data_IF_454898299460
#
_entry.id   IF_454898299460
#
_cell.length_a   1.000
_cell.length_b   1.000
_cell.length_c   1.000
_cell.angle_alpha   90.00
_cell.angle_beta   90.00
_cell.angle_gamma   90.00
#
_symmetry.space_group_name_H-M   'P 1'
#
loop_
_entity.id
_entity.type
_entity.pdbx_description
1 polymer ?
#
# COMPACT_ATOMS: atom_id res chain seq x y z
N UNK A 1 -49.99 2.17 -35.04
CA UNK A 1 -51.28 1.37 -33.58
C UNK A 1 -50.11 0.46 -33.18
N UNK A 2 -50.75 -0.07 -31.84
CA UNK A 2 -51.34 0.32 -30.78
C UNK A 2 -50.89 -0.27 -29.81
N UNK A 3 -50.39 0.97 -28.67
CA UNK A 3 -50.72 1.41 -27.81
C UNK A 3 -52.17 1.23 -27.24
N UNK A 4 -51.62 1.56 -25.68
CA UNK A 4 -52.80 1.31 -24.30
C UNK A 4 -52.71 -0.30 -23.95
N UNK A 5 -53.29 -0.33 -22.79
CA UNK A 5 -52.96 0.77 -21.20
C UNK A 5 -52.99 -0.06 -20.06
N UNK A 6 -52.54 0.67 -18.96
CA UNK A 6 -53.06 1.26 -17.89
C UNK A 6 -54.14 0.12 -16.86
N UNK A 7 -53.99 -0.54 -15.70
CA UNK A 7 -54.04 0.58 -14.18
C UNK A 7 -54.43 -0.78 -13.37
N UNK A 8 -55.06 -0.05 -12.13
CA UNK A 8 -54.89 0.76 -10.91
C UNK A 8 -54.42 -0.15 -9.37
N UNK A 9 -53.59 0.17 -8.33
CA UNK A 9 -53.59 0.51 -6.86
C UNK A 9 -55.08 -0.03 -6.37
N UNK A 10 -54.60 -0.72 -5.42
CA UNK A 10 -55.49 -0.91 -4.07
C UNK A 10 -54.46 -0.72 -2.73
N UNK A 11 -54.98 0.28 -2.20
CA UNK A 11 -54.39 0.74 -1.13
C UNK A 11 -54.87 0.27 0.12
N UNK A 12 -55.15 -0.29 1.24
CA UNK A 12 -55.73 -0.29 2.35
C UNK A 12 -55.37 0.19 3.47
N UNK A 13 -56.14 1.66 4.32
CA UNK A 13 -55.13 1.20 5.44
C UNK A 13 -56.26 1.31 6.58
N UNK A 14 -55.59 1.14 7.89
CA UNK A 14 -56.25 1.23 9.35
C UNK A 14 -56.57 1.62 10.15
N UNK A 15 -57.11 2.26 10.58
CA UNK A 15 -57.19 3.47 11.43
C UNK A 15 -58.26 3.54 12.57
N UNK A 16 -58.21 3.74 13.85
CA UNK A 16 -59.21 3.72 14.95
C UNK A 16 -58.74 2.79 16.12
N UNK A 17 -58.42 2.96 16.96
CA UNK A 17 -58.40 4.69 17.63
C UNK A 17 -59.35 4.75 18.99
N UNK A 18 -58.63 5.39 20.19
CA UNK A 18 -58.95 5.86 21.31
C UNK A 18 -59.46 4.90 22.48
N UNK A 19 -59.08 5.49 23.76
CA UNK A 19 -58.99 6.46 24.38
C UNK A 19 -58.85 6.02 25.84
N UNK A 20 -58.13 6.56 26.88
CA UNK A 20 -57.67 7.63 27.28
C UNK A 20 -56.28 7.30 28.12
N UNK A 21 -55.54 7.89 28.83
CA UNK A 21 -54.76 7.98 29.85
C UNK A 21 -53.10 8.65 30.05
N UNK A 22 -53.92 9.89 30.83
CA UNK A 22 -52.68 11.21 30.86
C UNK A 22 -52.11 11.48 32.21
N UNK A 23 -50.67 11.41 32.69
CA UNK A 23 -50.33 11.85 33.87
C UNK A 23 -48.92 11.80 33.88
N UNK A 24 -48.47 12.99 34.00
CA UNK A 24 -46.50 13.13 34.10
C UNK A 24 -46.17 13.95 35.33
N UNK A 25 -45.27 13.40 36.05
CA UNK A 25 -44.69 14.17 37.34
C UNK A 25 -43.21 14.06 37.33
N UNK A 26 -42.33 14.84 37.97
CA UNK A 26 -41.37 14.92 38.41
C UNK A 26 -40.71 14.83 39.76
N UNK A 27 -39.67 14.29 40.32
CA UNK A 27 -39.07 14.36 41.03
C UNK A 27 -39.55 15.26 42.55
N UNK A 28 -38.76 14.39 43.41
CA UNK A 28 -39.25 14.89 45.19
C UNK A 28 -38.37 14.43 46.10
N UNK A 29 -37.88 14.97 46.92
CA UNK A 29 -36.68 14.63 48.13
C UNK A 29 -37.34 14.98 49.45
N UNK A 30 -37.34 14.22 50.51
CA UNK A 30 -37.30 14.16 51.73
C UNK A 30 -36.07 13.22 52.64
N UNK A 31 -35.00 14.31 52.90
CA UNK A 31 -34.60 14.49 54.35
C UNK A 31 -34.27 13.40 55.27
N UNK A 32 -33.69 13.41 56.03
CA UNK A 32 -32.87 12.19 57.51
C UNK A 32 -33.14 13.39 58.46
N UNK A 33 -32.76 12.37 60.04
CA UNK A 33 -32.12 12.65 60.46
C UNK A 33 -31.29 11.25 61.29
N UNK A 34 -29.93 11.42 61.99
CA UNK A 34 -28.94 12.83 62.07
C UNK A 34 -27.50 11.98 62.84
N UNK A 35 -26.55 12.39 62.70
CA UNK A 35 -25.44 12.08 63.47
C UNK A 35 -25.15 12.49 65.09
N UNK A 36 -24.68 11.62 66.07
CA UNK A 36 -23.86 12.19 66.67
C UNK A 36 -22.28 12.43 66.52
N UNK A 37 -21.41 13.20 67.00
CA UNK A 37 -20.31 13.44 67.05
C UNK A 37 -18.99 13.20 67.39
N UNK A 38 -17.41 13.48 67.63
CA UNK A 38 -16.66 12.65 68.40
C UNK A 38 -16.28 13.68 69.47
N UNK A 39 -15.35 12.72 70.23
CA UNK A 39 -14.70 13.38 71.32
C UNK A 39 -13.57 12.65 72.18
N UNK A 40 -12.43 13.23 72.08
CA UNK A 40 -11.13 12.29 72.73
C UNK A 40 -10.28 13.68 73.37
N UNK A 41 -9.37 13.56 74.14
CA UNK A 41 -8.74 12.40 74.53
C UNK A 41 -8.35 12.45 76.05
N UNK A 42 -7.56 11.47 76.75
CA UNK A 42 -7.26 11.48 78.02
C UNK A 42 -5.40 10.47 78.10
N UNK A 43 -4.59 10.61 78.39
CA UNK A 43 -3.41 10.31 78.84
C UNK A 43 -3.26 9.47 80.12
N UNK A 44 -2.32 9.04 80.92
CA UNK A 44 -0.41 9.13 81.11
C UNK A 44 -0.08 8.36 81.93
N UNK A 45 1.56 8.26 81.56
CA UNK A 45 2.32 7.33 82.40
C UNK A 45 2.86 6.43 82.26
N UNK A 46 4.67 6.32 81.27
CA UNK A 46 5.67 6.47 82.10
C UNK A 46 6.42 5.42 83.11
N UNK A 47 7.78 4.84 83.05
CA UNK A 47 8.76 5.55 82.13
C UNK A 47 9.68 4.21 82.63
N UNK A 48 10.88 4.66 81.81
CA UNK A 48 12.40 3.97 82.21
C UNK A 48 12.52 3.08 82.96
N UNK A 49 14.54 2.93 82.90
CA UNK A 49 15.31 2.74 82.23
C UNK A 49 16.54 2.43 81.26
N UNK A 50 17.46 2.65 80.74
CA UNK A 50 18.72 2.72 79.68
C UNK A 50 19.67 2.09 80.75
N UNK A 51 20.56 1.34 80.76
CA UNK A 51 21.80 1.16 80.66
C UNK A 51 22.85 1.24 78.96
N UNK A 52 24.06 1.58 78.93
CA UNK A 52 24.84 2.11 77.70
C UNK A 52 25.95 1.50 77.35
N UNK A 53 26.46 2.23 76.70
CA UNK A 53 28.19 1.22 75.81
C UNK A 53 27.68 0.29 75.11
N UNK A 54 28.86 -0.47 73.88
CA UNK A 54 30.49 0.79 73.54
C UNK A 54 29.64 1.12 72.15
N UNK A 55 30.28 2.21 71.54
CA UNK A 55 30.70 2.18 70.00
C UNK A 55 31.93 1.74 69.40
N UNK A 56 31.37 1.36 68.19
CA UNK A 56 33.00 0.73 67.28
C UNK A 56 32.74 1.34 66.09
N UNK A 57 34.04 1.80 65.71
CA UNK A 57 34.26 2.71 63.99
C UNK A 57 33.75 1.75 62.95
N UNK A 58 32.55 2.76 62.53
CA UNK A 58 32.58 2.50 60.87
C UNK A 58 33.37 2.46 59.85
N UNK A 59 33.45 1.29 58.88
CA UNK A 59 34.43 1.63 58.02
C UNK A 59 34.30 2.63 56.84
N UNK A 60 35.90 3.34 56.58
CA UNK A 60 35.78 4.43 55.32
C UNK A 60 35.53 3.68 53.91
N UNK A 61 34.40 4.45 53.30
CA UNK A 61 34.56 4.47 52.41
C UNK A 61 35.09 4.11 51.10
N UNK A 62 35.39 3.60 50.24
CA UNK A 62 36.28 2.92 48.84
C UNK A 62 36.28 4.26 48.09
N UNK A 63 37.37 4.32 47.37
CA UNK A 63 37.58 5.46 46.30
C UNK A 63 36.38 4.81 45.32
N UNK A 64 36.24 6.01 44.58
CA UNK A 64 35.14 6.08 43.67
C UNK A 64 36.18 6.33 42.31
N UNK A 65 35.74 5.38 41.19
CA UNK A 65 36.53 4.98 40.47
C UNK A 65 36.51 6.41 39.84
N UNK A 66 37.49 6.79 38.75
CA UNK A 66 38.58 7.71 37.72
C UNK A 66 37.16 8.01 36.91
N UNK A 67 36.39 8.84 36.18
CA UNK A 67 36.14 8.71 35.02
C UNK A 67 36.99 9.03 33.66
N UNK A 68 36.00 7.41 32.91
CA UNK A 68 37.22 7.39 31.65
C UNK A 68 36.95 8.16 31.02
N UNK A 69 37.51 8.54 29.90
CA UNK A 69 38.08 9.61 28.94
C UNK A 69 36.51 9.35 27.81
N UNK A 70 36.09 10.91 27.65
CA UNK A 70 35.12 10.46 26.55
C UNK A 70 35.32 9.98 25.39
N UNK A 71 34.99 9.49 24.48
CA UNK A 71 35.10 8.93 22.95
C UNK A 71 35.43 10.65 22.12
N UNK A 72 36.55 10.91 21.36
CA UNK A 72 36.55 11.90 20.64
C UNK A 72 34.91 12.16 19.40
N UNK A 73 34.34 12.89 19.40
CA UNK A 73 33.28 13.30 18.65
C UNK A 73 33.51 12.61 16.95
N UNK A 74 32.95 11.42 16.65
CA UNK A 74 32.79 10.70 15.47
C UNK A 74 32.88 11.83 14.27
N UNK A 75 33.63 11.75 13.66
CA UNK A 75 33.81 12.81 12.48
C UNK A 75 32.19 12.51 11.16
N UNK A 76 31.51 13.69 11.16
CA UNK A 76 30.70 13.74 10.40
C UNK A 76 31.10 12.98 9.38
N UNK A 77 29.79 11.55 8.99
CA UNK A 77 29.57 11.40 6.96
C UNK A 77 30.10 12.04 6.49
N UNK A 78 30.79 11.94 5.58
CA UNK A 78 31.22 12.65 4.12
C UNK A 78 30.21 12.26 2.98
N UNK A 79 29.90 14.29 2.77
CA UNK A 79 28.76 14.03 2.01
C UNK A 79 28.92 12.85 0.98
N UNK A 80 27.71 12.08 0.53
CA UNK A 80 27.78 11.11 -0.92
C UNK A 80 28.16 11.80 -2.03
N UNK A 81 29.00 11.43 -3.18
CA UNK A 81 29.85 11.81 -3.81
C UNK A 81 27.83 12.38 -4.61
N UNK A 82 27.77 12.97 -5.25
CA UNK A 82 26.73 13.61 -6.22
C UNK A 82 26.58 12.50 -7.04
N UNK A 83 25.61 11.69 -7.95
CA UNK A 83 25.91 11.16 -8.81
C UNK A 83 25.97 11.40 -10.45
N UNK A 84 26.65 10.74 -10.33
CA UNK A 84 27.18 10.84 -12.48
C UNK A 84 26.04 11.07 -13.03
N UNK A 85 26.40 12.43 -14.07
CA UNK A 85 25.30 12.94 -14.95
C UNK A 85 24.43 11.13 -15.67
N UNK A 86 23.60 11.08 -15.47
CA UNK A 86 22.45 10.19 -15.88
C UNK A 86 23.40 9.99 -17.30
N UNK A 87 23.72 9.19 -18.26
CA UNK A 87 23.60 9.07 -19.31
C UNK A 87 22.22 9.44 -20.23
N UNK A 88 22.31 10.36 -21.51
CA UNK A 88 21.29 10.42 -22.34
C UNK A 88 20.74 9.22 -22.42
N UNK A 89 19.56 9.05 -22.89
CA UNK A 89 18.55 7.95 -23.05
C UNK A 89 18.63 7.39 -24.60
N UNK A 90 19.06 6.59 -24.49
CA UNK A 90 19.07 5.56 -25.66
C UNK A 90 17.41 5.51 -26.27
N UNK A 91 17.80 6.01 -27.67
CA UNK A 91 16.56 6.94 -28.51
C UNK A 91 16.02 5.25 -28.91
N UNK A 92 16.65 4.10 -28.90
CA UNK A 92 16.33 2.51 -29.80
C UNK A 92 15.26 1.83 -28.14
N UNK A 93 16.14 1.95 -27.08
CA UNK A 93 15.08 1.37 -26.20
C UNK A 93 14.19 2.39 -25.85
N UNK A 94 12.93 1.56 -26.14
CA UNK A 94 11.41 1.62 -25.89
C UNK A 94 10.98 0.62 -24.51
N UNK A 95 10.19 1.44 -24.11
CA UNK A 95 9.07 1.22 -22.80
C UNK A 95 7.77 0.81 -23.06
N UNK A 96 6.87 -0.52 -22.68
CA UNK A 96 5.76 -1.05 -23.10
C UNK A 96 4.78 -0.22 -22.08
N UNK A 97 4.40 1.24 -21.95
CA UNK A 97 3.56 2.25 -21.40
C UNK A 97 2.26 2.38 -22.23
N UNK A 98 1.25 1.05 -22.03
CA UNK A 98 0.63 1.24 -22.46
C UNK A 98 -0.61 1.94 -22.67
N UNK A 99 -1.13 2.98 -22.75
CA UNK A 99 -2.20 3.93 -22.48
C UNK A 99 -3.65 3.57 -22.87
N UNK A 100 -4.72 4.34 -22.29
CA UNK A 100 -6.26 3.70 -21.97
C UNK A 100 -7.14 4.99 -22.27
N UNK A 101 -7.89 4.85 -23.01
CA UNK A 101 -8.71 6.01 -23.43
C UNK A 101 -9.08 6.90 -22.15
N UNK A 102 -9.36 6.05 -20.80
CA UNK A 102 -9.59 6.96 -19.89
C UNK A 102 -8.56 7.48 -19.23
N UNK A 103 -7.27 7.88 -19.42
CA UNK A 103 -6.38 8.57 -18.99
C UNK A 103 -6.61 10.43 -19.50
N UNK A 104 -5.89 10.93 -18.92
CA UNK A 104 -6.11 11.92 -18.76
C UNK A 104 -5.11 12.82 -19.99
N UNK A 105 -5.56 13.29 -20.71
CA UNK A 105 -4.95 14.06 -22.27
C UNK A 105 -5.13 15.54 -22.64
N UNK A 106 -4.16 15.79 -23.13
CA UNK A 106 -3.99 17.24 -23.03
C UNK A 106 -3.35 16.93 -24.96
N UNK A 107 -3.90 17.63 -25.74
CA UNK A 107 -3.49 17.47 -27.37
C UNK A 107 -4.57 16.44 -28.28
N UNK A 108 -4.37 16.49 -28.97
CA UNK A 108 -5.84 15.99 -30.06
C UNK A 108 -5.25 14.33 -30.39
N UNK A 109 -6.36 13.33 -30.33
CA UNK A 109 -6.41 11.99 -30.67
C UNK A 109 -5.45 11.56 -31.65
N UNK A 110 -5.97 11.97 -32.75
CA UNK A 110 -4.90 11.75 -34.15
C UNK A 110 -3.78 11.78 -34.61
N UNK A 111 -2.92 12.36 -33.16
CA UNK A 111 -1.45 12.69 -33.18
C UNK A 111 -0.93 11.22 -33.06
N UNK A 112 0.90 10.98 -34.04
CA UNK A 112 1.19 10.05 -33.49
C UNK A 112 2.48 10.06 -32.36
N UNK A 113 2.82 10.85 -31.68
CA UNK A 113 3.61 11.24 -30.50
C UNK A 113 2.93 11.71 -29.17
N UNK A 114 2.94 10.33 -28.26
CA UNK A 114 2.48 10.29 -26.96
C UNK A 114 3.77 10.90 -26.22
N UNK A 115 3.37 11.66 -25.07
CA UNK A 115 4.28 11.89 -24.62
C UNK A 115 3.36 11.66 -22.79
N UNK A 116 3.74 10.39 -22.65
CA UNK A 116 3.11 9.46 -21.64
C UNK A 116 4.25 10.21 -19.90
N UNK A 117 3.53 10.50 -19.05
CA UNK A 117 3.74 10.95 -17.75
C UNK A 117 3.32 10.10 -16.56
N UNK A 118 4.37 9.61 -15.84
CA UNK A 118 4.04 8.80 -14.69
C UNK A 118 4.50 9.70 -13.37
N UNK A 119 2.96 10.45 -13.10
CA UNK A 119 3.30 11.87 -12.17
C UNK A 119 2.66 11.02 -10.71
N UNK A 120 3.09 11.63 -9.12
CA UNK A 120 2.55 12.17 -8.32
C UNK A 120 1.50 13.29 -7.99
N UNK A 121 0.87 13.20 -7.45
CA UNK A 121 0.49 14.45 -6.77
C UNK A 121 0.81 15.00 -5.37
N UNK A 122 1.20 15.79 -5.17
CA UNK A 122 2.51 15.96 -3.85
C UNK A 122 3.40 15.51 -3.84
N UNK A 123 4.01 15.20 -4.87
CA UNK A 123 5.88 14.84 -5.32
C UNK A 123 6.51 15.94 -5.91
N UNK A 124 7.66 16.65 -5.31
CA UNK A 124 8.01 17.92 -5.52
C UNK A 124 8.66 17.68 -6.90
N UNK A 125 9.35 16.40 -7.49
CA UNK A 125 9.89 16.29 -9.02
C UNK A 125 8.90 16.28 -9.61
N UNK A 126 7.96 16.75 -9.68
CA UNK A 126 6.59 16.44 -10.29
C UNK A 126 6.38 18.22 -10.67
N UNK A 127 6.16 18.33 -9.38
CA UNK A 127 5.90 20.12 -9.26
C UNK A 127 6.59 20.60 -10.13
N UNK A 128 7.93 20.45 -9.97
CA UNK A 128 9.57 21.11 -10.32
C UNK A 128 9.09 21.00 -12.43
N UNK A 129 8.73 19.78 -12.89
CA UNK A 129 8.59 19.78 -13.83
C UNK A 129 7.30 20.36 -14.67
N UNK A 130 6.88 20.28 -13.97
CA UNK A 130 4.89 20.50 -14.35
C UNK A 130 5.22 22.07 -15.31
N UNK A 131 6.26 22.93 -15.25
CA UNK A 131 5.95 23.84 -16.40
C UNK A 131 6.71 23.47 -17.68
N UNK A 132 7.25 22.45 -18.05
CA UNK A 132 7.56 22.31 -19.20
C UNK A 132 6.62 21.35 -19.89
N UNK A 133 5.44 21.18 -19.52
CA UNK A 133 4.17 20.89 -19.95
C UNK A 133 3.52 21.87 -20.63
N UNK A 134 3.64 23.05 -20.58
CA UNK A 134 2.84 23.95 -21.33
C UNK A 134 3.89 24.34 -22.39
N UNK A 135 5.61 24.33 -21.79
CA UNK A 135 6.19 24.48 -22.57
C UNK A 135 5.99 23.91 -24.03
N UNK A 136 6.30 22.26 -24.09
CA UNK A 136 5.46 21.20 -24.62
C UNK A 136 4.15 21.51 -25.59
N UNK A 137 3.07 21.87 -24.93
CA UNK A 137 2.17 22.75 -25.55
C UNK A 137 1.81 23.99 -26.50
N UNK A 138 2.78 24.50 -25.78
CA UNK A 138 3.28 25.68 -26.65
C UNK A 138 3.94 25.81 -28.20
N UNK A 139 4.53 24.62 -27.86
CA UNK A 139 5.84 24.46 -29.29
C UNK A 139 5.54 22.95 -29.97
N UNK A 140 4.48 22.52 -29.61
CA UNK A 140 4.50 21.24 -30.30
C UNK A 140 3.15 21.13 -30.39
N UNK A 141 1.92 22.14 -29.76
CA UNK A 141 0.48 21.92 -30.38
C UNK A 141 0.11 20.61 -30.40
N UNK A 142 -0.85 20.69 -31.72
CA UNK A 142 -1.25 20.18 -32.38
C UNK A 142 -0.72 18.39 -33.38
N UNK A 143 0.90 18.41 -32.80
CA UNK A 143 1.73 17.57 -33.27
C UNK A 143 1.75 16.25 -32.13
N UNK A 144 1.33 16.61 -31.14
CA UNK A 144 2.00 15.98 -29.81
C UNK A 144 0.53 15.62 -28.67
N UNK A 145 0.29 14.65 -27.91
CA UNK A 145 -0.60 14.12 -26.70
C UNK A 145 0.12 13.94 -25.60
N UNK A 146 -0.04 14.93 -24.60
CA UNK A 146 0.70 14.54 -23.22
C UNK A 146 -0.34 13.46 -22.84
N UNK A 147 -0.01 12.72 -22.06
CA UNK A 147 -1.02 10.81 -21.73
C UNK A 147 -0.50 11.65 -20.02
N UNK A 148 -0.95 11.64 -19.10
CA UNK A 148 -0.94 11.55 -17.73
C UNK A 148 -1.49 10.10 -17.33
N UNK A 149 -0.49 9.68 -16.23
CA UNK A 149 -0.63 8.03 -15.61
C UNK A 149 -0.63 8.59 -13.89
N UNK A 150 -1.57 7.72 -13.61
CA UNK A 150 -1.62 7.96 -11.73
C UNK A 150 -0.26 6.96 -11.22
N UNK A 151 1.02 7.79 -11.19
CA UNK A 151 1.47 6.83 -9.65
C UNK A 151 1.86 7.72 -8.37
N UNK A 152 1.05 6.58 -7.85
CA UNK A 152 1.26 7.29 -6.56
C UNK A 152 2.19 7.01 -5.42
N UNK A 153 2.23 7.72 -4.52
CA UNK A 153 3.17 8.01 -3.41
C UNK A 153 2.77 7.62 -2.01
N UNK A 154 2.30 7.03 -1.68
CA UNK A 154 1.81 6.25 -0.61
C UNK A 154 2.47 7.42 0.94
N UNK A 155 4.02 6.92 0.88
CA UNK A 155 4.86 7.88 1.57
C UNK A 155 5.93 8.38 0.73
N UNK A 156 5.91 9.18 1.53
CA UNK A 156 5.54 10.64 1.86
C UNK A 156 4.69 11.14 2.17
N UNK A 157 3.54 10.65 0.95
CA UNK A 157 2.52 11.86 0.70
C UNK A 157 1.50 10.97 0.53
N UNK A 158 0.86 10.45 2.09
CA UNK A 158 -0.28 9.80 1.56
C UNK A 158 -1.55 10.00 1.13
N UNK A 159 -2.14 11.72 0.62
CA UNK A 159 -2.86 11.90 -0.05
C UNK A 159 -2.89 12.10 -1.05
N UNK A 160 -1.85 11.18 -1.60
CA UNK A 160 -1.08 11.25 -3.48
C UNK A 160 -2.39 10.37 -4.24
N UNK A 161 -2.91 9.29 -3.03
CA UNK A 161 -4.23 8.74 -3.80
C UNK A 161 -5.17 9.07 -3.87
N UNK A 162 -6.03 9.48 -2.73
CA UNK A 162 -7.30 10.41 -3.04
C UNK A 162 -6.80 11.38 -3.83
N UNK A 163 -6.00 12.50 -4.44
CA UNK A 163 -5.66 13.07 -5.30
C UNK A 163 -5.58 12.75 -6.43
N UNK A 164 -5.49 11.61 -6.32
CA UNK A 164 -5.44 10.50 -8.32
C UNK A 164 -6.94 10.52 -8.33
N UNK A 165 -7.41 10.00 -7.38
CA UNK A 165 -8.93 9.18 -7.72
C UNK A 165 -10.08 10.48 -7.88
N UNK A 166 -9.53 11.53 -6.61
CA UNK A 166 -10.44 13.12 -7.36
C UNK A 166 -10.06 13.09 -8.56
N UNK A 167 -9.18 13.09 -9.31
CA UNK A 167 -8.25 13.35 -10.79
C UNK A 167 -8.85 12.62 -11.46
N UNK A 168 -8.76 11.57 -11.24
CA UNK A 168 -9.53 10.42 -12.57
C UNK A 168 -11.17 11.01 -12.15
N UNK A 169 -11.51 11.21 -11.63
CA UNK A 169 -12.93 10.94 -11.31
C UNK A 169 -13.48 12.71 -12.30
N UNK A 170 -12.76 13.78 -11.85
CA UNK A 170 -13.04 15.13 -12.71
C UNK A 170 -12.01 14.73 -14.09
N UNK A 171 -11.27 13.94 -14.80
CA UNK A 171 -11.10 13.43 -15.82
C UNK A 171 -12.41 13.08 -16.45
N UNK A 172 -13.28 12.06 -15.66
CA UNK A 172 -14.73 11.69 -16.63
C UNK A 172 -15.54 12.73 -16.63
N UNK A 173 -15.04 14.13 -15.82
CA UNK A 173 -16.10 15.29 -16.08
C UNK A 173 -15.58 16.25 -17.06
N UNK A 174 -14.39 16.28 -18.26
CA UNK A 174 -13.73 17.01 -18.58
C UNK A 174 -12.59 18.06 -18.09
N UNK A 175 -12.59 17.63 -16.87
CA UNK A 175 -11.86 18.33 -15.57
C UNK A 175 -10.83 18.18 -14.75
N UNK A 176 -10.04 17.26 -16.02
CA UNK A 176 -8.80 17.23 -15.12
C UNK A 176 -7.47 17.77 -15.06
N UNK A 177 -7.53 18.78 -16.48
CA UNK A 177 -6.31 19.82 -16.49
C UNK A 177 -6.96 21.16 -15.79
N UNK A 178 -7.71 21.53 -15.68
CA UNK A 178 -8.21 22.65 -14.64
C UNK A 178 -7.87 22.19 -13.07
N UNK A 179 -8.11 20.82 -12.65
CA UNK A 179 -7.59 20.53 -11.25
C UNK A 179 -6.19 20.18 -11.10
N UNK A 180 -5.61 19.49 -12.44
CA UNK A 180 -4.56 19.71 -11.96
C UNK A 180 -3.61 21.03 -12.29
N UNK A 181 -3.65 21.80 -12.80
CA UNK A 181 -3.22 23.06 -12.78
C UNK A 181 -3.37 24.07 -11.72
N UNK A 182 -4.15 23.01 -10.16
CA UNK A 182 -4.11 23.55 -8.66
C UNK A 182 -3.60 22.83 -7.94
N UNK A 183 -3.54 21.31 -8.58
CA UNK A 183 -2.85 20.54 -7.05
C UNK A 183 -1.34 20.73 -7.80
N UNK A 184 -0.77 20.84 -8.75
CA UNK A 184 0.36 20.23 -8.91
C UNK A 184 1.50 21.04 -8.68
N UNK A 185 0.69 22.83 -7.96
CA UNK A 185 1.48 23.92 -7.67
C UNK A 185 2.40 23.56 -6.24
N UNK A 186 1.88 22.98 -5.61
CA UNK A 186 2.51 22.59 -4.45
C UNK A 186 2.39 20.30 -4.68
N UNK A 187 3.80 20.60 -3.63
CA UNK A 187 4.09 19.37 -2.84
C UNK A 187 3.37 18.95 -1.72
N UNK A 188 2.28 20.04 -1.20
CA UNK A 188 2.14 19.92 -0.02
C UNK A 188 0.54 19.86 -0.60
N UNK A 189 0.26 18.73 -0.27
CA UNK A 189 -1.37 18.40 -0.55
C UNK A 189 -2.46 18.15 0.97
N UNK A 190 -3.33 17.49 0.95
CA UNK A 190 -4.29 17.86 2.33
C UNK A 190 -5.61 17.04 1.31
N UNK A 191 -6.76 16.73 2.16
CA UNK A 191 -7.84 16.43 1.41
C UNK A 191 -9.06 17.87 1.49
N UNK A 192 -8.56 18.71 2.67
CA UNK A 192 -8.89 20.21 2.32
C UNK A 192 -8.51 20.78 0.95
N UNK A 193 -7.08 20.42 1.11
CA UNK A 193 -6.70 21.46 -0.23
C UNK A 193 -7.02 20.64 -1.63
N UNK A 194 -7.00 19.02 -1.60
CA UNK A 194 -8.15 18.81 -2.80
C UNK A 194 -9.44 19.04 -3.55
N UNK A 195 -10.55 19.45 -1.75
CA UNK A 195 -11.69 19.80 -2.14
C UNK A 195 -11.87 20.77 -2.24
N UNK A 196 -11.10 22.03 -2.05
CA UNK A 196 -11.27 23.49 -2.77
C UNK A 196 -10.38 23.49 -4.22
N UNK A 197 -9.59 22.64 -4.20
CA UNK A 197 -8.93 22.78 -5.52
C UNK A 197 -10.04 21.97 -6.67
N UNK A 198 -10.48 21.01 -6.46
CA UNK A 198 -11.83 20.40 -7.28
C UNK A 198 -13.03 21.02 -7.27
N UNK A 199 -13.80 21.75 -6.33
CA UNK A 199 -14.65 23.04 -6.34
C UNK A 199 -14.37 24.15 -7.38
N UNK A 200 -12.82 24.85 -7.08
CA UNK A 200 -12.75 25.73 -7.48
C UNK A 200 -12.16 25.28 -9.51
N UNK A 201 -12.43 24.18 -9.36
CA UNK A 201 -12.10 23.71 -11.08
C UNK A 201 -13.37 23.51 -11.47
N UNK A 202 -14.72 23.66 -11.00
CA UNK A 202 -16.00 23.07 -11.62
C UNK A 202 -16.18 21.52 -11.62
N UNK A 203 -15.35 20.87 -11.03
CA UNK A 203 -16.15 19.51 -10.30
C UNK A 203 -17.11 19.21 -9.86
N UNK A 204 -18.43 18.82 -10.27
CA UNK A 204 -19.44 18.11 -9.42
C UNK A 204 -18.66 17.55 -7.93
N UNK A 205 -18.58 18.12 -6.82
CA UNK A 205 -17.74 17.71 -5.99
C UNK A 205 -18.30 16.51 -5.32
N UNK A 206 -19.86 16.69 -5.02
CA UNK A 206 -21.01 16.00 -4.14
C UNK A 206 -20.89 14.43 -5.24
N UNK A 207 -20.40 14.59 -6.09
CA UNK A 207 -20.69 13.30 -7.11
C UNK A 207 -18.99 12.57 -6.99
N UNK A 208 -18.13 12.96 -7.09
CA UNK A 208 -16.79 12.91 -7.15
C UNK A 208 -16.32 12.02 -5.64
N UNK A 209 -16.63 12.98 -4.31
CA UNK A 209 -16.46 12.68 -3.37
C UNK A 209 -17.27 11.28 -2.92
N UNK A 210 -18.55 11.01 -3.08
CA UNK A 210 -19.19 9.59 -3.36
C UNK A 210 -18.44 8.29 -4.30
N UNK A 211 -18.52 8.90 -5.29
CA UNK A 211 -17.57 8.15 -5.93
C UNK A 211 -15.89 7.18 -5.61
N UNK A 212 -15.13 8.43 -5.05
CA UNK A 212 -14.11 8.20 -4.65
C UNK A 212 -14.17 7.50 -3.21
N UNK A 213 -15.14 7.72 -2.34
CA UNK A 213 -15.44 7.14 -1.20
C UNK A 213 -16.53 5.59 -1.87
N UNK A 214 -16.63 5.28 -2.34
CA UNK A 214 -16.87 3.79 -3.07
C UNK A 214 -16.13 2.93 -3.63
N UNK A 215 -14.70 3.55 -3.88
CA UNK A 215 -13.37 3.24 -4.48
C UNK A 215 -13.52 3.09 -5.99
N UNK A 216 -14.73 3.81 -6.56
CA UNK A 216 -14.64 3.55 -8.45
C UNK A 216 -13.30 4.08 -8.59
N UNK A 217 -12.60 4.92 -8.57
CA UNK A 217 -11.55 5.38 -8.76
C UNK A 217 -10.53 4.97 -8.70
N UNK A 218 -10.17 4.11 -7.38
CA UNK A 218 -9.03 3.64 -7.05
C UNK A 218 -8.65 2.55 -7.85
N UNK A 219 -9.39 1.93 -8.44
CA UNK A 219 -8.92 0.65 -9.61
C UNK A 219 -8.24 1.15 -10.45
N UNK A 220 -8.55 2.65 -11.70
CA UNK A 220 -7.43 3.12 -12.47
C UNK A 220 -6.23 3.94 -11.99
N UNK A 221 -6.56 4.46 -10.74
CA UNK A 221 -5.00 4.89 -9.86
C UNK A 221 -3.95 3.65 -9.87
N UNK A 222 -4.89 2.88 -9.43
CA UNK A 222 -3.45 1.58 -9.31
C UNK A 222 -3.03 0.91 -10.24
N UNK A 223 -4.18 1.05 -11.68
CA UNK A 223 -3.71 0.15 -12.61
C UNK A 223 -2.74 0.57 -13.22
N UNK A 224 -3.00 1.99 -13.31
CA UNK A 224 -1.39 3.22 -13.99
C UNK A 224 -0.54 2.91 -13.25
N UNK A 225 -0.31 2.82 -11.64
CA UNK A 225 0.79 2.54 -10.93
C UNK A 225 1.54 1.55 -10.78
N UNK A 226 0.66 0.57 -11.38
CA UNK A 226 1.35 -0.85 -11.34
C UNK A 226 1.88 -1.14 -13.09
N UNK A 227 1.66 -0.32 -13.58
CA UNK A 227 1.92 -0.29 -14.91
C UNK A 227 3.19 0.66 -15.05
N UNK A 228 3.83 1.32 -13.74
CA UNK A 228 4.83 2.28 -13.74
C UNK A 228 5.65 1.27 -13.08
N UNK A 229 4.86 0.44 -11.92
CA UNK A 229 6.21 -0.45 -11.80
C UNK A 229 6.89 -1.56 -13.07
N UNK A 230 5.40 -1.95 -13.81
CA UNK A 230 5.56 -3.61 -14.94
C UNK A 230 6.60 -2.61 -15.43
N UNK A 231 6.96 -1.11 -15.71
CA UNK A 231 7.85 -0.88 -16.74
C UNK A 231 8.82 -0.39 -16.57
N UNK A 232 9.44 -0.70 -14.89
CA UNK A 232 10.40 -0.04 -13.93
C UNK A 232 10.26 1.64 -13.90
N UNK A 233 9.28 1.94 -13.83
CA UNK A 233 8.94 3.98 -14.29
C UNK A 233 9.19 4.44 -12.76
N UNK A 234 10.05 3.71 -12.15
CA UNK A 234 10.83 4.47 -10.60
C UNK A 234 10.55 5.13 -10.24
N UNK A 235 11.46 6.32 -11.06
CA UNK A 235 11.48 8.35 -10.87
C UNK A 235 10.59 8.56 -10.94
N UNK A 236 10.28 10.20 -10.26
CA UNK A 236 9.12 10.60 -10.36
C UNK A 236 9.42 12.25 -11.30
N UNK A 237 8.77 12.51 -12.01
CA UNK A 237 7.53 11.75 -12.86
C UNK A 237 8.91 11.19 -13.63
N UNK A 238 8.15 9.96 -14.34
CA UNK A 238 8.61 9.39 -15.53
C UNK A 238 8.14 9.17 -16.76
N UNK A 239 8.95 10.37 -17.50
CA UNK A 239 8.23 10.55 -18.86
C UNK A 239 9.02 9.81 -20.23
N UNK A 240 8.06 9.16 -20.89
CA UNK A 240 8.66 9.04 -22.32
C UNK A 240 7.54 9.34 -23.68
N UNK A 241 8.46 9.27 -24.58
CA UNK A 241 8.05 9.87 -25.86
C UNK A 241 8.08 8.66 -27.08
N UNK A 242 6.56 8.17 -26.97
CA UNK A 242 6.91 7.00 -27.81
C UNK A 242 7.47 5.66 -27.24
N UNK A 243 7.05 5.72 -26.09
CA UNK A 243 8.21 4.56 -25.12
C UNK A 243 9.63 4.85 -24.67
N UNK A 244 10.03 5.69 -25.62
CA UNK A 244 11.76 6.06 -25.18
C UNK A 244 11.90 7.16 -23.78
N UNK A 245 12.57 6.77 -22.66
CA UNK A 245 12.14 7.34 -21.36
C UNK A 245 13.06 8.48 -21.22
N UNK A 246 12.44 9.68 -20.84
CA UNK A 246 13.83 10.95 -20.41
C UNK A 246 14.55 10.51 -19.28
N UNK A 247 15.92 10.53 -19.44
CA UNK A 247 17.09 9.97 -18.12
C UNK A 247 17.04 11.39 -17.30
N UNK A 248 18.21 11.65 -16.58
CA UNK A 248 17.83 12.71 -15.68
C UNK A 248 18.79 13.94 -16.61
N UNK A 249 18.93 15.52 -16.11
CA UNK A 249 17.54 15.50 -15.29
C UNK A 249 16.26 15.97 -15.99
N UNK A 250 15.42 16.21 -15.43
CA UNK A 250 13.95 16.22 -16.17
C UNK A 250 13.57 17.30 -16.38
N UNK A 251 14.00 18.07 -17.98
CA UNK A 251 13.87 19.44 -18.51
C UNK A 251 13.18 19.64 -19.91
N UNK A 252 12.59 20.46 -19.95
CA UNK A 252 11.92 20.96 -21.11
C UNK A 252 12.99 20.93 -21.97
N UNK A 253 14.72 21.26 -22.22
CA UNK A 253 15.49 21.58 -22.52
C UNK A 253 15.86 20.01 -23.49
N UNK A 254 15.79 18.53 -22.66
CA UNK A 254 16.14 17.77 -22.64
C UNK A 254 15.25 16.77 -23.05
N UNK A 255 13.79 17.08 -22.92
CA UNK A 255 12.96 16.25 -23.88
C UNK A 255 12.22 16.58 -25.09
N UNK A 256 12.49 18.05 -25.70
CA UNK A 256 12.19 18.98 -26.59
C UNK A 256 13.25 17.88 -28.19
N UNK A 257 14.03 17.53 -27.92
CA UNK A 257 14.82 16.77 -28.81
C UNK A 257 14.52 14.87 -28.95
N UNK A 258 13.88 14.66 -27.58
CA UNK A 258 13.15 12.95 -28.07
C UNK A 258 12.09 13.30 -28.82
N UNK A 259 11.22 14.49 -28.61
CA UNK A 259 9.78 14.76 -29.26
C UNK A 259 10.29 15.22 -30.41
N UNK A 260 11.59 15.66 -31.16
CA UNK A 260 11.55 16.37 -32.29
C UNK A 260 11.48 14.59 -33.23
N UNK A 261 12.93 14.16 -32.76
CA UNK A 261 13.64 12.95 -33.37
C UNK A 261 12.38 11.79 -33.65
N UNK A 262 11.27 11.58 -32.44
CA UNK A 262 10.09 10.72 -31.80
C UNK A 262 9.18 11.26 -33.54
N UNK A 263 8.79 12.51 -33.25
CA UNK A 263 8.06 12.96 -34.76
C UNK A 263 8.81 12.59 -35.71
N UNK A 264 9.83 12.36 -36.28
CA UNK A 264 10.43 11.95 -37.06
C UNK A 264 10.49 10.80 -37.74
N UNK A 265 10.19 9.73 -36.59
CA UNK A 265 10.22 8.06 -36.92
C UNK A 265 8.57 7.56 -37.10
N UNK A 266 7.95 8.87 -36.37
CA UNK A 266 6.60 8.58 -36.44
C UNK A 266 5.75 8.70 -38.06
N UNK A 267 6.40 9.92 -38.23
CA UNK A 267 6.49 10.32 -39.80
C UNK A 267 6.92 9.07 -40.92
N UNK A 268 8.27 8.45 -40.52
CA UNK A 268 8.91 7.67 -41.37
C UNK A 268 8.20 6.16 -41.54
N UNK A 269 7.88 5.88 -39.99
CA UNK A 269 6.95 4.23 -39.87
C UNK A 269 5.39 4.75 -40.47
N UNK A 270 4.38 5.95 -40.34
CA UNK A 270 3.51 6.20 -41.38
C UNK A 270 3.64 5.77 -42.43
N UNK A 271 4.64 6.38 -43.42
CA UNK A 271 5.00 6.26 -44.32
C UNK A 271 4.98 4.86 -45.05
N UNK A 272 5.93 4.23 -44.06
CA UNK A 272 6.31 2.44 -44.46
C UNK A 272 5.29 1.31 -44.28
N UNK A 273 4.32 1.91 -43.61
CA UNK A 273 2.88 1.43 -43.16
C UNK A 273 1.83 1.65 -44.76
N UNK A 274 2.42 2.75 -45.46
CA UNK A 274 1.17 2.53 -46.58
C UNK A 274 0.55 4.44 -46.65
N UNK A 275 0.49 4.52 -45.31
CA UNK A 275 -0.78 5.28 -44.57
C UNK A 275 -0.26 7.10 -44.61
N UNK A 276 -1.28 7.78 -44.81
CA UNK A 276 -1.59 9.09 -45.07
C UNK A 276 -1.42 9.95 -44.08
N UNK A 277 -0.75 10.59 -43.59
CA UNK A 277 -0.76 11.42 -42.09
C UNK A 277 -1.86 11.89 -41.97
N UNK A 278 -2.76 11.76 -40.63
CA UNK A 278 -3.87 11.97 -40.67
C UNK A 278 -5.00 11.39 -40.45
N UNK A 279 -4.93 10.12 -41.76
CA UNK A 279 -6.23 9.45 -42.27
C UNK A 279 -5.93 8.07 -41.52
N UNK A 280 -7.06 7.07 -41.25
CA UNK A 280 -7.23 5.74 -41.19
C UNK A 280 -5.85 5.09 -40.35
N UNK A 281 -6.01 5.60 -39.15
CA UNK A 281 -5.94 5.14 -37.85
C UNK A 281 -5.95 6.15 -36.59
N UNK A 282 -6.51 5.56 -35.45
CA UNK A 282 -6.49 6.81 -33.93
C UNK A 282 -4.99 6.71 -34.07
N UNK A 283 -4.34 7.71 -33.01
CA UNK A 283 -3.36 8.09 -32.86
C UNK A 283 -2.61 7.06 -31.48
N UNK A 284 -3.92 6.30 -30.95
CA UNK A 284 -3.58 5.61 -30.11
C UNK A 284 -3.41 3.80 -30.16
N UNK A 285 -3.32 3.77 -31.79
CA UNK A 285 -3.04 2.31 -32.36
C UNK A 285 -1.64 2.74 -32.29
N UNK A 286 -1.43 3.60 -33.70
CA UNK A 286 0.15 3.65 -33.48
C UNK A 286 0.89 3.83 -32.58
N UNK A 287 0.92 4.44 -31.59
CA UNK A 287 1.69 4.43 -30.18
C UNK A 287 1.36 2.84 -29.35
N UNK A 288 0.59 2.29 -29.88
CA UNK A 288 0.72 0.86 -28.92
C UNK A 288 1.29 -0.06 -29.96
N UNK A 289 1.29 0.44 -31.22
CA UNK A 289 2.12 -0.60 -32.28
C UNK A 289 3.70 -0.26 -32.32
N UNK A 290 4.36 0.91 -32.08
CA UNK A 290 5.53 1.29 -31.57
C UNK A 290 6.06 0.33 -30.20
N UNK A 291 4.96 0.78 -29.06
CA UNK A 291 5.16 0.58 -27.80
C UNK A 291 5.20 -1.35 -27.43
N UNK A 292 4.74 -1.68 -28.00
CA UNK A 292 4.58 -3.00 -28.30
C UNK A 292 5.77 -3.99 -28.55
N UNK A 293 6.81 -3.54 -28.74
CA UNK A 293 7.98 -4.12 -28.60
C UNK A 293 8.85 -3.87 -27.78
N UNK A 294 8.56 -2.57 -26.95
CA UNK A 294 9.01 -1.84 -25.94
C UNK A 294 9.16 -3.04 -24.76
N UNK A 295 10.52 -2.91 -23.68
CA UNK A 295 10.23 -3.78 -22.12
C UNK A 295 9.34 -3.54 -21.40
N UNK A 296 8.79 -4.35 -21.05
CA UNK A 296 7.56 -5.25 -19.72
C UNK A 296 8.64 -5.62 -18.50
N UNK A 297 6.94 -5.73 -17.86
CA UNK A 297 7.28 -6.40 -16.72
C UNK A 297 8.17 -7.88 -16.44
N UNK A 298 7.22 -8.66 -17.37
CA UNK A 298 8.00 -9.79 -17.53
C UNK A 298 9.72 -10.17 -17.59
N UNK A 299 10.00 -9.53 -18.41
CA UNK A 299 11.45 -9.12 -19.14
C UNK A 299 12.31 -8.39 -17.70
N UNK A 300 11.66 -8.23 -16.74
CA UNK A 300 12.32 -7.07 -15.28
C UNK A 300 11.86 -7.56 -14.34
N UNK A 301 11.06 -8.53 -14.24
CA UNK A 301 10.67 -9.21 -12.46
C UNK A 301 11.64 -10.03 -12.05
N UNK A 302 12.17 -10.79 -12.90
CA UNK A 302 12.84 -11.76 -12.85
C UNK A 302 11.65 -12.86 -13.66
N UNK A 303 12.36 -14.29 -13.70
CA UNK A 303 11.35 -15.41 -14.05
C UNK A 303 9.98 -15.48 -13.41
N UNK A 304 9.10 -16.05 -14.07
CA UNK A 304 7.86 -16.25 -13.25
C UNK A 304 8.64 -17.45 -12.33
N UNK A 305 8.10 -17.28 -10.96
CA UNK A 305 8.23 -18.50 -9.91
C UNK A 305 7.17 -19.23 -9.93
N UNK A 306 7.91 -20.36 -9.62
CA UNK A 306 6.48 -21.82 -8.90
C UNK A 306 7.08 -21.76 -7.16
N UNK A 307 5.75 -22.23 -6.94
CA UNK A 307 6.19 -22.74 -5.01
C UNK A 307 5.63 -23.47 -4.97
N UNK A 308 5.80 -24.49 -4.22
CA UNK A 308 5.18 -25.87 -3.94
C UNK A 308 4.66 -25.18 -2.53
N UNK A 309 2.88 -25.37 -3.26
CA UNK A 309 2.07 -25.26 -1.58
C UNK A 309 1.74 -26.84 -0.87
N UNK A 310 2.31 -27.61 -1.12
CA UNK A 310 2.01 -29.01 -0.30
C UNK A 310 2.50 -28.64 1.24
N UNK A 311 1.50 -28.63 2.06
CA UNK A 311 1.90 -28.49 3.69
C UNK A 311 2.03 -27.29 3.49
N UNK A 312 1.61 -26.19 3.01
CA UNK A 312 1.78 -25.13 2.96
C UNK A 312 0.74 -24.12 4.26
N UNK A 313 0.68 -23.34 4.91
CA UNK A 313 -0.59 -22.53 4.96
C UNK A 313 -1.03 -22.09 4.33
N UNK A 314 -2.19 -22.40 4.12
CA UNK A 314 -3.24 -21.27 2.74
C UNK A 314 -4.53 -20.95 3.28
N UNK A 315 -5.01 -19.83 3.46
CA UNK A 315 -6.48 -18.67 3.56
C UNK A 315 -7.21 -18.83 2.05
N UNK A 316 -8.13 -19.52 2.27
CA UNK A 316 -9.28 -19.62 0.62
C UNK A 316 -8.84 -20.90 0.48
N UNK A 317 -9.07 -20.95 -1.05
CA UNK A 317 -9.04 -22.33 -1.83
C UNK A 317 -7.64 -22.82 -2.53
N UNK A 318 -7.28 -23.32 -2.28
CA UNK A 318 -5.98 -23.89 -2.97
C UNK A 318 -5.78 -23.82 -4.28
N UNK A 319 -7.31 -23.94 -4.93
CA UNK A 319 -7.58 -24.18 -6.85
C UNK A 319 -8.51 -22.51 -6.94
N UNK A 320 -7.56 -21.67 -5.92
CA UNK A 320 -8.05 -20.22 -6.32
C UNK A 320 -7.31 -19.36 -7.82
N UNK A 321 -8.04 -19.07 -8.51
CA UNK A 321 -7.70 -18.04 -9.59
C UNK A 321 -6.44 -17.76 -9.20
N UNK A 322 -6.13 -16.63 -8.32
CA UNK A 322 -5.28 -16.22 -7.67
C UNK A 322 -4.66 -16.63 -6.46
N UNK A 323 -3.43 -17.21 -6.58
CA UNK A 323 -2.51 -17.28 -5.50
C UNK A 323 -1.85 -16.38 -5.08
N UNK A 324 -1.69 -16.00 -3.88
CA UNK A 324 -0.65 -15.06 -3.10
C UNK A 324 0.31 -15.57 -2.01
N UNK A 325 1.52 -15.83 -2.82
CA UNK A 325 2.38 -16.48 -2.20
C UNK A 325 3.33 -15.49 -1.22
N UNK A 326 3.22 -15.21 0.34
CA UNK A 326 3.92 -14.39 0.67
C UNK A 326 4.96 -14.95 1.80
N UNK A 327 6.10 -13.91 1.87
CA UNK A 327 7.63 -15.01 2.47
C UNK A 327 7.74 -13.73 3.63
N UNK A 328 6.99 -14.24 4.63
CA UNK A 328 7.34 -13.64 5.74
C UNK A 328 7.57 -14.08 7.12
N UNK A 329 8.12 -13.78 8.56
CA UNK A 329 8.70 -13.85 9.48
C UNK A 329 7.64 -13.06 10.69
N UNK A 330 7.60 -14.29 11.80
CA UNK A 330 7.16 -13.34 13.01
C UNK A 330 7.67 -12.58 13.98
N UNK A 331 8.88 -12.34 13.80
CA UNK A 331 9.60 -11.09 14.34
C UNK A 331 9.37 -9.70 13.73
N UNK A 332 9.14 -9.98 12.04
CA UNK A 332 9.16 -8.59 11.51
C UNK A 332 8.49 -8.06 11.47
N UNK A 333 8.57 -6.73 12.18
CA UNK A 333 8.12 -5.63 12.13
C UNK A 333 6.77 -4.96 10.86
N UNK A 334 7.48 -5.26 9.98
CA UNK A 334 6.48 -5.19 8.63
C UNK A 334 5.71 -6.17 8.12
N UNK A 335 5.96 -7.46 8.53
CA UNK A 335 4.78 -8.43 8.13
C UNK A 335 3.34 -8.16 8.72
N UNK A 336 3.33 -7.80 10.20
CA UNK A 336 2.29 -7.56 10.78
C UNK A 336 1.71 -6.51 9.86
N UNK A 337 1.98 -5.70 8.94
CA UNK A 337 1.10 -4.78 8.60
C UNK A 337 0.67 -5.28 7.36
N UNK A 338 1.50 -6.20 6.49
CA UNK A 338 0.91 -7.01 5.79
C UNK A 338 0.00 -7.60 5.59
N UNK A 339 -0.28 -8.89 6.67
CA UNK A 339 -1.05 -10.03 6.79
C UNK A 339 -3.20 -9.63 7.06
N UNK A 340 -3.19 -8.57 8.05
CA UNK A 340 -4.65 -8.41 7.92
C UNK A 340 -5.01 -7.69 6.78
N UNK A 341 -4.23 -6.81 5.74
CA UNK A 341 -4.68 -6.65 4.34
C UNK A 341 -4.47 -7.65 3.11
N UNK A 342 -4.05 -8.58 3.64
CA UNK A 342 -3.74 -9.91 2.58
C UNK A 342 -5.11 -10.52 3.22
N UNK A 343 -5.32 -10.41 4.48
CA UNK A 343 -6.83 -11.29 4.70
C UNK A 343 -7.83 -10.38 4.53
N UNK A 344 -7.87 -9.15 4.40
CA UNK A 344 -9.48 -8.16 3.50
C UNK A 344 -9.13 -8.22 2.49
N UNK A 345 -7.91 -8.75 1.33
CA UNK A 345 -8.04 -8.87 0.41
C UNK A 345 -8.94 -10.17 -0.13
N UNK A 346 -8.51 -11.41 0.95
CA UNK A 346 -8.92 -12.62 0.55
C UNK A 346 -10.26 -12.94 0.82
N UNK A 347 -10.71 -11.92 1.82
CA UNK A 347 -12.13 -11.93 2.55
C UNK A 347 -13.05 -11.12 1.08
N UNK A 348 -12.86 -10.20 0.40
CA UNK A 348 -13.35 -9.57 -0.59
C UNK A 348 -13.73 -10.60 -1.68
N UNK A 349 -12.63 -11.53 -2.05
CA UNK A 349 -12.53 -12.46 -2.84
C UNK A 349 -12.53 -13.76 -2.67
N UNK A 350 -13.60 -14.68 -2.09
CA UNK A 350 -13.36 -15.50 -1.09
C UNK A 350 -13.33 -16.78 -1.90
N UNK A 351 -13.94 -16.90 -3.21
CA UNK A 351 -13.78 -18.19 -4.09
C UNK A 351 -12.38 -17.36 -5.04
N UNK A 352 -11.98 -16.96 -5.25
CA UNK A 352 -11.03 -16.53 -6.21
C UNK A 352 -9.34 -16.18 -5.79
N UNK A 353 -9.32 -15.70 -4.59
CA UNK A 353 -8.39 -15.53 -4.06
C UNK A 353 -7.81 -16.33 -3.10
N UNK A 354 -6.56 -17.39 -2.63
CA UNK A 354 -5.93 -17.61 -1.69
C UNK A 354 -4.77 -17.09 -2.00
N UNK A 355 -4.46 -16.68 -0.06
CA UNK A 355 -3.33 -16.41 0.58
C UNK A 355 -2.34 -17.74 1.05
N UNK A 356 -1.15 -17.66 0.36
CA UNK A 356 -0.06 -19.08 0.68
C UNK A 356 0.78 -18.28 1.49
N UNK A 357 0.67 -18.86 2.55
CA UNK A 357 2.02 -18.33 3.78
C UNK A 357 2.80 -19.25 3.25
N UNK A 358 4.94 -18.50 3.36
CA UNK A 358 5.58 -19.08 3.16
C UNK A 358 6.55 -18.78 4.08
N UNK A 359 7.33 -19.76 4.59
CA UNK A 359 8.28 -19.65 5.86
C UNK A 359 9.28 -18.94 5.27
N UNK A 360 10.09 -17.53 6.29
CA UNK A 360 11.21 -16.67 5.61
C UNK A 360 11.88 -16.25 6.74
N UNK A 361 12.16 -17.07 7.95
CA UNK A 361 12.77 -16.65 9.22
C UNK A 361 14.01 -16.26 9.10
N UNK A 362 14.17 -15.09 9.09
CA UNK A 362 15.52 -14.43 8.96
C UNK A 362 16.91 -14.63 10.13
N UNK A 363 17.79 -14.67 9.69
CA UNK A 363 19.35 -14.69 10.59
C UNK A 363 19.34 -13.65 11.89
N UNK A 364 18.51 -12.45 11.76
CA UNK A 364 18.82 -10.82 12.82
C UNK A 364 17.68 -11.40 13.77
N UNK A 365 17.07 -12.64 13.64
CA UNK A 365 15.61 -12.71 14.18
C UNK A 365 15.44 -13.97 14.88
N UNK A 366 16.16 -13.87 16.40
CA UNK A 366 16.68 -15.16 16.98
C UNK A 366 15.24 -15.80 17.23
N UNK A 367 14.42 -15.62 17.38
CA UNK A 367 12.87 -16.17 17.44
C UNK A 367 12.11 -16.85 16.61
N UNK A 368 12.33 -16.39 15.26
CA UNK A 368 11.59 -16.66 13.82
C UNK A 368 11.31 -17.97 13.70
N UNK A 369 12.81 -18.82 13.93
CA UNK A 369 12.65 -20.09 13.39
C UNK A 369 11.64 -20.97 14.42
N UNK A 370 11.46 -20.52 15.38
CA UNK A 370 11.03 -21.30 16.64
C UNK A 370 9.13 -20.81 16.68
N UNK A 371 8.69 -19.43 16.61
CA UNK A 371 7.72 -19.07 15.87
C UNK A 371 6.91 -20.08 14.93
N UNK A 372 8.21 -19.91 13.87
CA UNK A 372 7.49 -20.75 12.71
C UNK A 372 7.65 -22.29 12.69
N UNK A 373 8.30 -22.93 13.75
CA UNK A 373 7.94 -24.69 14.07
C UNK A 373 7.07 -24.40 14.94
N UNK A 374 6.58 -23.43 15.63
CA UNK A 374 5.16 -23.84 16.55
C UNK A 374 4.04 -23.37 15.46
N UNK A 375 4.17 -22.90 14.33
CA UNK A 375 3.38 -22.33 13.89
C UNK A 375 2.69 -23.48 12.27
N UNK A 376 3.83 -24.31 12.40
CA UNK A 376 3.66 -25.60 11.68
C UNK A 376 2.87 -26.51 12.56
N UNK A 377 3.51 -26.53 13.98
CA UNK A 377 2.41 -27.06 14.88
C UNK A 377 0.98 -27.58 14.97
N UNK A 378 0.41 -26.02 14.89
CA UNK A 378 -0.48 -25.26 14.53
C UNK A 378 -1.22 -25.98 13.38
N UNK A 379 -0.42 -25.99 12.26
CA UNK A 379 -1.02 -26.44 11.02
C UNK A 379 -1.51 -27.58 10.97
N UNK A 380 -0.81 -28.40 11.81
CA UNK A 380 -1.13 -30.25 11.72
C UNK A 380 -2.20 -30.25 12.56
N UNK A 381 -3.14 -29.31 13.02
CA UNK A 381 -4.30 -28.83 13.53
C UNK A 381 -5.70 -28.76 13.08
N UNK A 382 -4.96 -27.56 11.64
CA UNK A 382 -5.54 -26.97 10.58
C UNK A 382 -5.44 -26.26 10.15
N UNK A 383 -6.39 -25.43 9.28
CA UNK A 383 -5.76 -24.22 8.43
C UNK A 383 -5.89 -22.86 9.33
N UNK A 384 -7.66 -23.20 10.16
CA UNK A 384 -7.81 -22.54 11.06
C UNK A 384 -7.39 -22.19 11.93
N UNK A 385 -6.32 -23.43 12.51
CA UNK A 385 -5.36 -23.25 13.72
C UNK A 385 -4.70 -22.90 13.55
N UNK A 386 -3.61 -22.54 12.29
CA UNK A 386 -2.68 -22.12 11.76
C UNK A 386 -3.28 -20.57 11.58
N UNK A 387 -4.22 -20.29 11.06
CA UNK A 387 -4.37 -18.80 10.63
C UNK A 387 -5.02 -17.79 12.07
N UNK A 388 -5.56 -18.89 13.10
CA UNK A 388 -5.42 -18.52 14.57
C UNK A 388 -4.95 -18.22 15.21
N UNK A 389 -3.49 -19.18 15.30
CA UNK A 389 -2.57 -18.94 16.12
C UNK A 389 -0.92 -17.85 15.04
N UNK A 390 -1.18 -17.72 14.10
CA UNK A 390 -0.54 -16.45 13.15
C UNK A 390 -0.86 -15.56 13.81
N UNK A 391 -2.30 -15.04 14.17
CA UNK A 391 -2.44 -13.65 14.51
C UNK A 391 -2.13 -13.81 16.00
N UNK A 392 -2.39 -14.74 16.61
CA UNK A 392 -1.84 -14.45 18.23
C UNK A 392 -0.12 -14.38 17.87
N UNK A 393 0.45 -14.71 17.50
CA UNK A 393 1.69 -14.19 16.82
C UNK A 393 2.41 -13.19 16.76
N UNK A 394 1.89 -12.90 15.84
CA UNK A 394 1.69 -11.36 15.09
C UNK A 394 1.48 -10.28 16.29
N UNK A 395 0.28 -10.26 17.02
CA UNK A 395 -0.11 -9.57 18.16
C UNK A 395 0.68 -9.58 18.99
N UNK A 396 1.67 -10.19 19.18
CA UNK A 396 2.95 -10.61 20.58
C UNK A 396 4.14 -10.72 19.78
N UNK A 397 4.93 -9.95 18.67
CA UNK A 397 5.83 -10.31 18.29
C UNK A 397 6.89 -10.33 19.07
N UNK A 398 6.89 -9.24 20.11
CA UNK A 398 8.18 -8.89 21.35
C UNK A 398 8.20 -9.69 22.36
N UNK A 399 7.62 -10.86 22.07
CA UNK A 399 7.76 -11.72 23.03
C UNK A 399 7.19 -13.26 23.07
N UNK A 400 8.25 -13.88 21.76
CA UNK A 400 7.85 -14.98 21.06
C UNK A 400 8.89 -16.09 21.84
N UNK A 401 9.65 -16.10 22.79
CA UNK A 401 10.75 -17.16 23.60
C UNK A 401 9.41 -18.48 23.83
N UNK A 402 9.94 -19.32 24.14
CA UNK A 402 9.35 -20.66 24.10
C UNK A 402 7.80 -21.30 25.35
N UNK A 403 8.19 -20.42 26.06
CA UNK A 403 7.06 -20.38 27.18
C UNK A 403 5.96 -19.58 26.36
N UNK A 404 6.21 -18.34 25.71
CA UNK A 404 4.46 -17.54 25.60
C UNK A 404 4.14 -17.99 23.62
N UNK A 405 5.22 -18.73 23.29
CA UNK A 405 4.50 -19.75 22.18
C UNK A 405 3.81 -20.55 22.62
N UNK A 406 4.17 -21.41 23.20
CA UNK A 406 3.33 -22.71 24.28
C UNK A 406 1.81 -21.84 24.60
N UNK A 407 2.00 -20.80 25.49
CA UNK A 407 0.79 -20.29 26.04
C UNK A 407 0.09 -19.40 24.86
N UNK A 408 0.78 -18.76 24.04
CA UNK A 408 -0.19 -18.33 22.54
C UNK A 408 -1.15 -20.01 21.90
N UNK A 409 -0.57 -21.16 21.87
CA UNK A 409 -1.15 -22.05 21.45
C UNK A 409 -2.18 -22.49 22.25
N UNK A 410 -2.34 -21.88 23.52
CA UNK A 410 -3.80 -22.70 24.29
C UNK A 410 -4.53 -21.33 24.38
N UNK A 411 -4.41 -20.31 24.46
CA UNK A 411 -4.75 -19.11 24.08
C UNK A 411 -5.60 -19.12 22.34
N UNK A 412 -5.20 -19.58 21.34
CA UNK A 412 -5.55 -19.72 19.54
C UNK A 412 -6.30 -21.22 19.82
N UNK A 413 -6.25 -21.57 21.12
CA UNK A 413 -7.36 -23.13 21.27
C UNK A 413 -6.78 -24.18 20.55
N UNK A 414 -5.67 -24.49 20.81
CA UNK A 414 -5.05 -25.92 20.05
C UNK A 414 -5.14 -27.06 21.43
N UNK A 415 -4.92 -27.84 20.44
CA UNK A 415 -5.03 -29.29 21.68
C UNK A 415 -3.44 -29.45 21.76
N UNK A 416 -3.13 -29.38 23.09
CA UNK A 416 -1.53 -28.91 23.88
C UNK A 416 -1.08 -29.99 23.73
N UNK A 417 -1.72 -31.21 23.67
CA UNK A 417 -0.53 -32.59 23.86
C UNK A 417 -0.47 -32.99 21.85
N UNK A 418 -1.22 -32.84 21.25
CA UNK A 418 -1.12 -32.41 19.79
C UNK A 418 0.04 -31.28 19.27
N UNK A 419 0.49 -30.21 19.84
CA UNK A 419 1.05 -29.52 19.67
C UNK A 419 2.59 -29.18 20.31
N UNK A 420 2.61 -29.97 21.63
CA UNK A 420 3.77 -30.36 21.79
C UNK A 420 4.28 -31.73 21.43
N UNK A 421 4.09 -32.85 20.66
CA UNK A 421 4.31 -33.98 19.82
C UNK A 421 4.86 -33.39 18.72
N UNK A 422 3.86 -32.34 18.19
CA UNK A 422 4.50 -31.40 16.75
C UNK A 422 5.45 -31.31 16.79
N UNK A 423 5.94 -30.08 17.75
CA UNK A 423 7.02 -29.47 18.04
C UNK A 423 7.98 -30.06 18.62
N UNK A 424 8.38 -31.25 19.49
CA UNK A 424 8.80 -32.83 19.81
C UNK A 424 9.68 -33.39 18.47
N UNK A 425 8.62 -33.46 17.24
CA UNK A 425 8.96 -34.26 16.11
C UNK A 425 9.57 -33.34 15.01
N UNK A 426 9.38 -32.17 15.05
CA UNK A 426 9.72 -31.07 14.45
C UNK A 426 9.33 -31.43 13.12
N UNK A 427 8.38 -31.91 13.08
CA UNK A 427 7.33 -32.25 11.78
C UNK A 427 7.81 -30.92 10.27
N UNK A 428 7.39 -29.59 11.22
CA UNK A 428 7.35 -28.27 9.97
C UNK A 428 8.87 -28.25 9.47
N UNK A 429 9.90 -28.56 10.36
CA UNK A 429 11.22 -28.35 9.39
C UNK A 429 11.40 -28.40 7.89
N UNK A 430 10.84 -29.40 7.43
CA UNK A 430 11.20 -29.50 5.96
C UNK A 430 10.33 -28.49 5.02
N UNK A 431 8.71 -28.20 5.27
CA UNK A 431 8.35 -27.01 4.96
C UNK A 431 9.14 -25.73 5.46
N UNK A 432 9.55 -25.50 6.47
CA UNK A 432 10.35 -24.11 6.23
C UNK A 432 11.29 -24.54 5.69
N UNK A 433 11.96 -25.19 6.04
CA UNK A 433 13.96 -24.97 4.79
C UNK A 433 12.91 -25.09 3.26
N UNK A 434 12.21 -26.13 2.44
CA UNK A 434 11.93 -25.66 1.81
C UNK A 434 11.29 -24.42 1.57
N UNK A 435 10.55 -23.64 2.09
CA UNK A 435 10.15 -21.93 1.65
C UNK A 435 10.62 -21.30 1.59
N UNK A 436 12.30 -21.54 2.25
CA UNK A 436 13.51 -20.56 3.04
C UNK A 436 14.14 -21.10 1.27
N UNK A 437 14.69 -22.14 0.84
CA UNK A 437 14.93 -22.25 -0.19
C UNK A 437 14.31 -22.06 -1.48
N UNK A 438 12.78 -21.85 -1.71
CA UNK A 438 12.34 -21.37 -2.64
C UNK A 438 12.20 -19.52 -2.38
N UNK A 439 12.55 -19.19 -1.53
CA UNK A 439 12.25 -17.90 -1.71
C UNK A 439 13.57 -16.65 -1.71
N UNK A 440 15.04 -17.72 -1.49
CA UNK A 440 15.98 -17.42 -1.71
C UNK A 440 16.22 -18.03 -3.22
N UNK A 441 15.90 -18.78 -3.87
CA UNK A 441 15.76 -19.14 -5.23
C UNK A 441 15.23 -18.10 -6.57
N UNK A 442 14.06 -17.57 -5.44
CA UNK A 442 13.24 -16.10 -6.25
C UNK A 442 13.50 -14.88 -5.70
N UNK A 443 14.93 -15.13 -5.30
CA UNK A 443 15.74 -13.12 -4.78
C UNK A 443 14.61 -12.68 -4.12
N UNK A 444 14.21 -13.51 -2.91
CA UNK A 444 13.74 -12.74 -1.59
C UNK A 444 14.63 -12.65 -0.76
N UNK A 445 15.09 -11.25 -0.51
CA UNK A 445 16.07 -10.46 0.15
C UNK A 445 15.55 -9.90 1.58
N UNK A 446 14.37 -10.63 2.24
CA UNK A 446 14.15 -9.68 3.27
C UNK A 446 12.32 -9.92 3.13
N UNK A 447 11.73 -9.34 4.27
CA UNK A 447 10.20 -9.70 4.71
C UNK A 447 9.29 -8.43 4.84
N UNK A 448 8.16 -8.25 4.95
CA UNK A 448 7.90 -9.33 3.84
C UNK A 448 7.75 -9.12 2.00
N UNK A 449 7.85 -10.60 1.66
CA UNK A 449 8.20 -10.51 0.09
C UNK A 449 6.76 -11.47 -0.44
N UNK A 450 5.94 -10.86 -1.61
CA UNK A 450 4.74 -10.88 -2.01
C UNK A 450 4.96 -11.14 -3.73
N UNK A 451 4.23 -12.60 -4.00
CA UNK A 451 3.89 -13.12 -4.95
C UNK A 451 2.86 -12.92 -5.56
N UNK A 452 2.12 -12.78 -6.62
CA UNK A 452 0.74 -12.96 -7.33
C UNK A 452 1.12 -13.94 -8.46
N UNK A 453 0.47 -15.36 -8.17
CA UNK A 453 0.36 -16.50 -9.47
C UNK A 453 1.95 -16.05 -10.10
N UNK A 454 2.84 -16.27 -8.99
CA UNK A 454 4.69 -16.41 -9.47
C UNK A 454 4.98 -15.22 -9.63
N UNK A 455 4.56 -13.95 -9.86
CA UNK A 455 4.95 -12.90 -10.52
C UNK A 455 5.46 -12.29 -9.29
N UNK A 456 6.45 -11.46 -8.73
CA UNK A 456 6.77 -10.44 -7.76
C UNK A 456 6.45 -9.29 -7.52
N UNK A 457 5.52 -9.16 -6.82
CA UNK A 457 5.01 -7.75 -6.58
C UNK A 457 5.71 -6.73 -6.16
N UNK A 458 5.86 -5.69 -7.57
CA UNK A 458 6.91 -4.49 -6.81
C UNK A 458 5.75 -3.53 -6.48
N UNK A 459 4.41 -3.42 -5.91
CA UNK A 459 4.08 -2.58 -5.23
C UNK A 459 4.62 -1.06 -5.04
N UNK A 460 4.18 0.20 -4.77
CA UNK A 460 4.78 1.57 -3.83
C UNK A 460 5.67 0.78 -2.81
N UNK A 461 6.79 1.61 -2.55
CA UNK A 461 7.68 1.03 -1.53
C UNK A 461 6.96 1.88 -0.08
N UNK A 462 5.96 1.26 1.04
CA UNK A 462 5.54 1.73 1.60
C UNK A 462 4.53 0.82 2.24
N UNK A 463 3.23 -0.13 1.69
CA UNK A 463 2.36 -1.41 2.23
C UNK A 463 1.13 -0.65 2.17
N UNK A 464 0.16 -1.52 1.85
CA UNK A 464 0.31 -3.01 2.10
C UNK A 464 -0.23 -3.13 0.82
N UNK A 465 -1.04 -4.63 0.54
CA UNK A 465 -1.55 -5.01 -0.96
C UNK A 465 -2.79 -4.21 -1.44
N UNK A 466 -3.03 -2.96 -1.62
CA UNK A 466 -4.78 -2.30 -1.87
C UNK A 466 -4.11 -2.41 -3.67
N UNK A 467 -2.76 -2.74 -3.59
CA UNK A 467 -2.66 -2.94 -5.22
C UNK A 467 -2.76 -3.80 -5.50
N UNK A 468 -3.36 -5.31 -5.00
CA UNK A 468 -3.43 -6.34 -5.15
C UNK A 468 -5.14 -6.89 -5.30
N UNK A 469 -6.03 -5.60 -5.08
CA UNK A 469 -7.54 -5.44 -5.91
C UNK A 469 -7.07 -5.13 -7.03
N UNK A 470 -5.97 -4.18 -7.45
CA UNK A 470 -6.05 -3.86 -8.71
C UNK A 470 -5.30 -4.81 -9.50
N UNK A 471 -4.46 -5.49 -9.18
CA UNK A 471 -4.02 -6.55 -10.11
C UNK A 471 -5.51 -7.88 -10.28
N UNK A 472 -5.99 -7.80 -9.11
CA UNK A 472 -6.85 -9.09 -9.66
C UNK A 472 -7.83 -8.48 -10.34
N UNK A 473 -8.49 -7.19 -10.67
CA UNK A 473 -9.42 -7.23 -11.28
C UNK A 473 -9.14 -7.19 -13.04
N UNK A 474 -8.27 -6.48 -12.99
CA UNK A 474 -7.43 -5.91 -14.06
C UNK A 474 -6.83 -7.31 -14.66
N UNK A 475 -6.07 -8.27 -14.29
CA UNK A 475 -5.86 -9.24 -14.90
C UNK A 475 -6.19 -10.70 -14.52
N UNK A 476 -7.27 -10.37 -13.71
CA UNK A 476 -8.06 -11.69 -13.41
C UNK A 476 -9.33 -11.42 -13.61
N UNK A 477 -9.98 -10.52 -13.91
CA UNK A 477 -11.09 -9.73 -14.11
C UNK A 477 -12.17 -10.10 -12.98
N UNK A 478 -12.10 -10.21 -11.87
CA UNK A 478 -13.00 -10.21 -10.40
C UNK A 478 -13.75 -9.20 -10.10
#
# INVERSE_FOLDING_TARGET
MKREQVFLILILVFVGGYVIGRASHKPSAATGPAMPAAAAPAQLAAASPVPAAVASPSPAPSPAPSPSPSPAPSSAPSPSPSPAPSAPADPNQIWRAVIHDDDAKKGPDSVNVKVVIFGAFGNQETVDFAPALDSIVKEFGDKVQIRWKHKVVPMPHPDSIYASEVAAAANAQGKFWPLFDKLIKNASISPSSIESAAKESGVQWDKVKKEVESGKWRMQVLRDSLLASEIAANTYPNIMVNGVRLAAPKTYDRLKPIIEEQLKKSEEQAKSMGKRWGTSFEGVELYQEIVKSGKNFEQMAGPKQTFDTAGSPILGKPTAKIQVAVFEDFQCPFCAKVGPSLKEFQKKFPNDVAIVYKHMPLDIHDKAQAAAEASMAALEQGQDKFWAYHDVLFNNQNALDQDNLVKYAEQAGLDMARFKKALESGSGKSVIGRDVGEGQRAGVSGTPSVYVNGMKYQGPRGYPPEGLEAVARTYFGL
#
